data_IF_779245071238
#
_entry.id   IF_779245071238
#
_cell.length_a   1.000
_cell.length_b   1.000
_cell.length_c   1.000
_cell.angle_alpha   90.00
_cell.angle_beta   90.00
_cell.angle_gamma   90.00
#
_symmetry.space_group_name_H-M   'P 1'
#
loop_
_entity.id
_entity.type
_entity.pdbx_description
1 polymer ?
#
# COMPACT_ATOMS: atom_id res chain seq x y z
N UNK A 1 1.53 -18.51 5.79
CA UNK A 1 1.11 -17.77 5.48
C UNK A 1 2.33 -16.58 4.12
N UNK A 2 1.33 -16.14 3.21
CA UNK A 2 2.09 -14.95 2.21
C UNK A 2 1.38 -13.65 2.88
N UNK A 3 2.72 -13.22 3.23
CA UNK A 3 1.98 -11.61 4.05
C UNK A 3 1.79 -10.46 2.21
N UNK A 4 0.71 -9.65 2.27
CA UNK A 4 -0.14 -8.64 1.39
C UNK A 4 0.58 -8.03 1.06
N UNK A 5 2.33 -8.12 0.38
CA UNK A 5 3.18 -6.86 0.21
C UNK A 5 3.48 -6.86 -1.12
N UNK A 6 2.41 -7.31 -1.96
CA UNK A 6 2.63 -7.67 -3.49
C UNK A 6 1.65 -6.78 -4.47
N UNK A 7 0.28 -5.91 -3.65
CA UNK A 7 0.01 -4.93 -3.94
C UNK A 7 0.03 -3.43 -3.10
N UNK A 8 0.66 -2.63 -3.82
CA UNK A 8 0.92 -1.29 -3.32
C UNK A 8 -0.51 -0.80 -2.74
N UNK A 9 -1.85 -0.58 -3.86
CA UNK A 9 -2.97 -0.18 -3.82
C UNK A 9 -3.91 -0.89 -2.85
N UNK A 10 -3.36 -1.90 -2.07
CA UNK A 10 -4.28 -2.69 -1.13
C UNK A 10 -3.51 -2.66 0.25
N UNK A 11 -2.49 -1.91 0.66
CA UNK A 11 -1.50 -1.72 1.59
C UNK A 11 -2.28 -1.06 2.81
N UNK A 12 -3.62 -0.06 2.43
CA UNK A 12 -4.83 -0.01 3.05
C UNK A 12 -5.61 -0.72 3.84
N UNK A 13 -5.31 -2.07 3.78
CA UNK A 13 -6.05 -3.12 3.98
C UNK A 13 -5.55 -3.79 5.36
N UNK A 14 -3.93 -3.06 5.41
CA UNK A 14 -2.73 -3.82 6.60
C UNK A 14 -2.95 -2.72 7.93
N UNK A 15 -3.31 -1.56 7.51
CA UNK A 15 -3.22 -0.65 8.84
C UNK A 15 -4.18 -1.10 9.72
N UNK A 16 -4.31 -0.65 10.78
CA UNK A 16 -4.87 -1.07 12.25
C UNK A 16 -6.26 -0.76 11.45
N UNK A 17 -7.37 -1.20 11.24
CA UNK A 17 -9.09 -1.03 11.34
C UNK A 17 -9.63 0.51 12.24
N UNK A 18 -8.79 0.20 13.25
CA UNK A 18 -9.13 1.64 14.50
C UNK A 18 -8.52 2.85 14.01
N UNK A 19 -7.72 2.53 12.98
CA UNK A 19 -7.12 3.95 12.59
C UNK A 19 -7.99 4.27 11.70
N UNK A 20 -9.30 4.09 10.83
CA UNK A 20 -9.96 4.78 10.23
C UNK A 20 -9.81 5.16 9.14
N UNK A 21 -8.06 5.21 8.45
CA UNK A 21 -7.49 5.88 7.44
C UNK A 21 -6.75 7.23 8.07
N UNK A 22 -6.77 7.27 9.37
CA UNK A 22 -6.17 8.23 10.06
C UNK A 22 -4.65 8.03 9.81
N UNK A 23 -3.95 7.95 9.08
CA UNK A 23 -2.49 7.86 9.09
C UNK A 23 -2.07 8.85 7.68
N UNK A 24 -0.35 9.00 7.82
CA UNK A 24 -0.18 9.46 6.78
C UNK A 24 0.38 8.12 5.79
N UNK A 25 -0.59 8.10 4.69
CA UNK A 25 -0.09 7.12 3.44
C UNK A 25 1.60 6.38 3.36
N UNK A 26 2.17 7.95 3.20
CA UNK A 26 2.99 7.61 2.88
C UNK A 26 4.24 6.66 3.85
N UNK A 27 4.22 6.98 5.22
CA UNK A 27 4.34 6.84 6.45
C UNK A 27 4.21 5.08 6.66
N UNK A 28 2.55 4.78 6.12
CA UNK A 28 2.40 3.40 6.32
C UNK A 28 3.23 2.44 5.20
N UNK A 29 3.63 3.30 3.92
CA UNK A 29 4.26 2.54 2.80
C UNK A 29 5.66 2.13 3.22
N UNK A 30 6.03 2.94 3.53
CA UNK A 30 7.62 3.09 3.97
C UNK A 30 7.70 2.02 5.20
N UNK A 31 6.86 1.90 6.26
CA UNK A 31 7.05 1.33 7.56
C UNK A 31 6.77 -0.07 6.84
N UNK A 32 5.49 -0.49 5.51
CA UNK A 32 5.27 -1.68 5.03
C UNK A 32 6.73 -2.21 4.50
N UNK A 33 7.30 -1.72 3.90
CA UNK A 33 8.84 -1.30 2.94
C UNK A 33 9.55 -2.40 4.07
N UNK A 34 9.86 -1.20 4.95
CA UNK A 34 10.76 -1.96 6.34
C UNK A 34 10.45 -3.16 6.96
N UNK A 35 8.74 -3.51 7.29
CA UNK A 35 8.77 -5.10 7.14
C UNK A 35 8.97 -6.11 6.17
N UNK A 36 8.96 -5.66 5.06
CA UNK A 36 9.16 -6.60 4.17
C UNK A 36 10.43 -6.51 4.04
N UNK A 37 11.24 -6.06 3.90
CA UNK A 37 12.98 -6.39 4.58
C UNK A 37 13.01 -7.55 5.32
N UNK A 38 12.37 -7.12 6.57
CA UNK A 38 12.80 -7.94 7.79
C UNK A 38 11.70 -9.43 7.61
N UNK A 39 10.95 -9.52 6.38
CA UNK A 39 10.17 -10.63 6.48
C UNK A 39 10.43 -11.56 5.14
N UNK A 40 11.86 -11.54 4.46
CA UNK A 40 12.35 -11.87 3.40
C UNK A 40 12.53 -13.28 3.81
N UNK A 41 12.50 -13.94 2.92
CA UNK A 41 12.49 -15.56 2.93
C UNK A 41 14.12 -16.17 3.40
N UNK A 42 15.10 -15.85 2.39
CA UNK A 42 16.69 -15.83 2.76
C UNK A 42 17.01 -15.28 4.08
N UNK A 43 17.73 -15.37 4.97
CA UNK A 43 17.86 -15.18 6.32
C UNK A 43 19.07 -13.64 6.01
N UNK A 44 20.31 -13.91 4.79
CA UNK A 44 20.98 -13.19 4.41
C UNK A 44 20.79 -11.40 3.83
N UNK A 45 19.45 -11.95 3.28
CA UNK A 45 18.28 -10.38 2.90
C UNK A 45 18.08 -9.70 3.76
N UNK A 46 17.94 -10.16 5.11
CA UNK A 46 17.08 -9.33 6.48
C UNK A 46 18.22 -8.12 6.78
N UNK A 47 17.84 -7.04 7.61
CA UNK A 47 18.66 -6.03 7.53
C UNK A 47 19.11 -6.68 9.06
N UNK A 48 19.98 -5.75 10.15
CA UNK A 48 19.54 -6.09 10.96
C UNK A 48 19.51 -5.05 11.53
N UNK A 49 19.00 -5.44 13.21
CA UNK A 49 18.12 -4.92 14.01
C UNK A 49 18.33 -3.27 14.08
N UNK A 50 19.65 -2.77 14.04
CA UNK A 50 20.49 -1.69 14.65
C UNK A 50 19.86 -0.60 13.33
N UNK A 51 19.70 -0.96 12.30
CA UNK A 51 19.19 -0.64 11.04
C UNK A 51 18.15 -0.30 10.79
N UNK A 52 16.94 -1.27 10.90
CA UNK A 52 15.78 -1.62 11.58
C UNK A 52 15.12 -0.34 12.28
N UNK A 53 16.24 -0.42 14.28
CA UNK A 53 15.81 0.68 14.35
C UNK A 53 15.69 2.32 14.51
N UNK A 54 17.13 2.33 13.17
CA UNK A 54 17.12 3.87 13.37
C UNK A 54 16.32 4.20 11.71
N UNK A 55 15.75 3.11 10.79
CA UNK A 55 14.91 3.53 10.12
C UNK A 55 13.57 3.71 10.57
N UNK A 56 13.07 2.99 11.72
CA UNK A 56 11.54 3.36 12.58
C UNK A 56 11.96 5.24 13.32
N UNK A 57 12.79 4.98 13.91
CA UNK A 57 13.23 6.36 14.30
C UNK A 57 13.15 7.22 13.29
N UNK A 58 13.71 7.13 12.26
CA UNK A 58 13.76 8.19 11.19
C UNK A 58 12.31 8.17 11.01
N UNK A 59 11.28 7.23 10.92
CA UNK A 59 9.81 7.39 9.93
C UNK A 59 9.26 8.22 11.64
N UNK A 60 9.37 8.21 12.59
CA UNK A 60 8.58 8.85 13.63
C UNK A 60 8.66 10.39 14.12
N UNK A 61 10.25 10.69 13.48
CA UNK A 61 10.54 11.79 13.56
C UNK A 61 9.92 13.22 12.19
N UNK A 62 9.51 12.11 11.11
CA UNK A 62 8.27 13.08 10.54
C UNK A 62 9.36 13.51 9.47
N UNK A 63 10.69 13.51 9.15
CA UNK A 63 11.51 13.53 8.15
C UNK A 63 11.22 12.45 6.98
N UNK A 64 10.27 12.64 6.28
CA UNK A 64 9.94 12.14 4.81
C UNK A 64 10.77 12.79 3.50
N UNK A 65 11.71 12.62 3.93
CA UNK A 65 12.93 12.89 2.07
C UNK A 65 13.62 11.53 1.86
N UNK A 66 12.70 11.52 0.79
CA UNK A 66 13.79 11.07 -0.49
C UNK A 66 14.69 9.70 -1.10
N UNK A 67 13.73 9.57 -2.34
CA UNK A 67 14.09 8.96 -3.67
C UNK A 67 14.69 7.60 -3.41
N UNK A 68 14.72 6.43 -4.26
CA UNK A 68 14.37 5.67 -5.59
C UNK A 68 13.61 4.68 -6.01
N UNK A 69 12.43 5.18 -6.89
CA UNK A 69 11.96 4.58 -8.08
C UNK A 69 12.32 2.92 -8.54
N UNK A 70 11.00 2.43 -9.05
CA UNK A 70 10.43 1.77 -9.54
C UNK A 70 9.38 2.29 -10.63
N UNK A 71 9.25 2.66 -11.74
CA UNK A 71 8.73 3.09 -12.76
C UNK A 71 8.38 1.27 -13.40
N UNK A 72 6.96 0.77 -13.37
CA UNK A 72 6.07 1.22 -13.74
C UNK A 72 4.62 0.44 -13.86
N UNK A 73 3.74 0.85 -13.65
CA UNK A 73 2.48 0.88 -14.98
C UNK A 73 0.96 2.13 -14.45
N UNK A 74 1.28 3.00 -15.35
CA UNK A 74 -0.07 3.93 -15.46
C UNK A 74 -0.99 2.72 -16.26
N UNK A 75 -2.14 2.33 -15.88
CA UNK A 75 -3.47 2.82 -16.91
C UNK A 75 -4.56 2.79 -16.03
N UNK A 76 -4.96 4.23 -16.70
CA UNK A 76 -6.59 4.66 -16.63
C UNK A 76 -7.75 4.46 -16.35
N UNK A 77 -8.71 5.60 -15.71
CA UNK A 77 -9.94 5.57 -15.39
C UNK A 77 -10.41 4.55 -16.38
N UNK A 78 -12.09 4.41 -16.08
CA UNK A 78 -13.25 5.45 -15.73
C UNK A 78 -14.40 5.15 -14.91
N UNK A 79 -14.80 5.76 -14.27
CA UNK A 79 -16.09 5.80 -13.77
C UNK A 79 -17.43 5.75 -14.99
N UNK A 80 -18.39 4.78 -15.73
CA UNK A 80 -19.39 5.20 -15.83
C UNK A 80 -20.40 4.63 -15.33
N UNK A 81 -21.28 5.51 -14.52
CA UNK A 81 -22.46 5.13 -13.84
C UNK A 81 -23.55 5.37 -14.99
N UNK A 82 -24.12 4.37 -15.18
CA UNK A 82 -25.02 4.24 -16.61
C UNK A 82 -26.75 3.64 -16.05
N UNK A 83 -27.26 3.53 -15.25
CA UNK A 83 -28.83 3.21 -14.91
C UNK A 83 -29.06 3.75 -16.14
N UNK A 84 -29.89 1.76 -16.54
CA UNK A 84 -30.39 1.63 -17.73
C UNK A 84 -31.83 1.28 -16.65
N UNK A 85 -32.74 1.76 -16.70
CA UNK A 85 -33.83 1.23 -16.44
C UNK A 85 -34.38 0.63 -17.57
N UNK A 86 -34.72 -0.95 -17.35
CA UNK A 86 -35.66 -1.43 -18.03
C UNK A 86 -37.16 -1.09 -17.83
N UNK A 87 -37.63 -0.51 -18.94
CA UNK A 87 -39.01 -0.59 -19.31
C UNK A 87 -39.79 -0.77 -20.05
N UNK A 88 -40.13 -1.68 -20.93
CA UNK A 88 -41.16 -2.05 -21.06
C UNK A 88 -41.98 -1.33 -22.51
N UNK A 89 -41.96 -2.11 -23.23
CA UNK A 89 -43.28 -2.68 -24.06
C UNK A 89 -42.89 -3.40 -25.46
N UNK A 90 -43.22 -5.22 -25.25
CA UNK A 90 -43.71 -5.84 -26.31
C UNK A 90 -44.80 -5.32 -27.18
N UNK A 91 -44.38 -5.26 -28.93
CA UNK A 91 -45.27 -6.00 -29.92
C UNK A 91 -46.37 -5.56 -29.69
N UNK A 92 -46.75 -5.15 -31.10
CA UNK A 92 -48.43 -5.11 -32.34
C UNK A 92 -49.11 -3.89 -31.77
#
# INVERSE_FOLDING_TARGET
AEPLFKDKKKFHLMADPLMEGNYPEKALYQALAIAAMCLQEEATTRPLISDVVTALEYLSTGKCQTEEEDEDDENENENENKNENENKNEEE
#
